data_IF_804775728921
#
_entry.id   IF_804775728921
#
_cell.length_a   1.000
_cell.length_b   1.000
_cell.length_c   1.000
_cell.angle_alpha   90.00
_cell.angle_beta   90.00
_cell.angle_gamma   90.00
#
_symmetry.space_group_name_H-M   'P 1'
#
loop_
_entity.id
_entity.type
_entity.pdbx_description
1 polymer ?
#
# COMPACT_ATOMS: atom_id res chain seq x y z
N UNK A 1 -14.47 8.57 10.88
CA UNK A 1 -12.99 9.35 11.64
C UNK A 1 -12.37 8.40 12.77
N UNK A 2 -11.25 8.28 12.52
CA UNK A 2 -10.41 7.55 13.55
C UNK A 2 -9.88 7.91 14.63
N UNK A 3 -10.28 6.69 15.18
CA UNK A 3 -10.13 6.72 16.68
C UNK A 3 -9.89 5.86 17.97
N UNK A 4 -9.61 5.92 18.86
CA UNK A 4 -9.59 4.67 19.89
C UNK A 4 -10.27 3.42 19.61
N UNK A 5 -11.81 3.31 19.26
CA UNK A 5 -12.68 2.37 19.25
C UNK A 5 -12.81 1.92 17.57
N UNK A 6 -11.44 2.44 17.06
CA UNK A 6 -11.80 1.68 15.45
C UNK A 6 -10.97 0.65 15.40
N UNK A 7 -11.43 -0.25 14.63
CA UNK A 7 -10.88 -1.62 14.02
C UNK A 7 -10.54 -1.54 13.17
N UNK A 8 -9.34 -1.38 12.47
CA UNK A 8 -8.42 -1.47 11.39
C UNK A 8 -7.78 -2.47 10.88
N UNK A 9 -8.29 -3.20 9.44
CA UNK A 9 -7.27 -4.11 8.93
C UNK A 9 -6.17 -3.35 8.11
N UNK A 10 -4.51 -3.59 8.46
CA UNK A 10 -4.04 -2.97 7.00
C UNK A 10 -3.33 -4.61 6.39
N UNK A 11 -3.63 -3.92 5.09
CA UNK A 11 -3.05 -5.31 4.44
C UNK A 11 -1.76 -5.06 3.38
N UNK A 12 -0.90 -5.98 3.86
CA UNK A 12 0.69 -6.32 3.08
C UNK A 12 1.24 -4.58 3.92
N UNK A 13 1.10 -5.09 5.42
CA UNK A 13 1.81 -4.07 6.38
C UNK A 13 3.20 -4.11 6.26
N UNK A 14 3.93 -5.22 5.82
CA UNK A 14 5.41 -4.80 5.12
C UNK A 14 6.13 -4.72 6.74
N UNK A 15 6.91 -3.55 7.49
CA UNK A 15 7.88 -3.69 8.30
C UNK A 15 6.86 -2.70 9.44
N UNK A 16 5.15 -2.22 9.24
CA UNK A 16 4.73 -1.68 10.65
C UNK A 16 4.56 -0.75 10.12
N UNK A 17 5.45 0.34 9.53
CA UNK A 17 5.52 2.04 9.33
C UNK A 17 3.94 2.43 9.66
N UNK A 18 3.15 2.07 8.82
CA UNK A 18 1.28 2.80 8.88
C UNK A 18 0.83 2.31 9.72
N UNK A 19 1.15 1.23 10.50
CA UNK A 19 0.63 0.33 11.60
C UNK A 19 0.61 1.49 12.41
N UNK A 20 1.88 1.66 12.94
CA UNK A 20 2.70 2.54 13.88
C UNK A 20 2.17 3.75 14.10
N UNK A 21 1.88 4.46 12.98
CA UNK A 21 0.95 5.74 12.72
C UNK A 21 -0.14 5.69 13.29
N UNK A 22 -0.45 4.92 12.49
CA UNK A 22 -2.13 4.56 13.06
C UNK A 22 -2.48 4.53 14.42
N UNK A 23 -1.90 3.22 15.05
CA UNK A 23 -1.63 3.68 16.42
C UNK A 23 -1.21 5.24 17.45
N UNK A 24 -0.32 5.57 17.21
CA UNK A 24 0.21 6.76 17.75
C UNK A 24 -0.75 8.18 17.68
N UNK A 25 -0.91 8.21 15.98
CA UNK A 25 -1.78 8.95 15.76
C UNK A 25 -3.41 9.04 16.75
N UNK A 26 -3.79 7.85 15.96
CA UNK A 26 -5.13 7.92 16.49
C UNK A 26 -5.51 6.93 17.16
N UNK A 27 -4.95 6.29 17.96
CA UNK A 27 -4.93 5.02 19.16
C UNK A 27 -6.23 4.19 18.48
N UNK A 28 -5.71 3.60 17.33
CA UNK A 28 -7.00 2.34 16.60
C UNK A 28 -6.39 1.16 17.63
N UNK A 29 -7.50 0.45 16.97
CA UNK A 29 -6.79 -1.09 17.16
C UNK A 29 -6.47 -1.26 15.79
N UNK A 30 -5.31 -1.97 15.40
CA UNK A 30 -5.03 -2.36 14.20
C UNK A 30 -4.34 -3.92 14.61
N UNK A 31 -5.52 -4.34 13.48
CA UNK A 31 -4.60 -5.71 12.99
C UNK A 31 -3.58 -5.44 11.73
N UNK A 32 -2.49 -6.03 11.66
CA UNK A 32 -1.37 -5.58 11.02
C UNK A 32 -1.00 -6.83 9.93
N UNK A 33 -1.71 -7.24 8.92
CA UNK A 33 -1.06 -8.43 7.52
C UNK A 33 -0.68 -8.83 7.04
N UNK A 34 0.14 -9.54 6.71
CA UNK A 34 1.50 -9.41 5.52
C UNK A 34 1.48 -11.05 5.08
N UNK A 35 1.91 -11.49 4.08
CA UNK A 35 1.93 -12.62 3.28
C UNK A 35 3.35 -13.19 4.31
N UNK A 36 4.45 -12.46 3.99
CA UNK A 36 6.24 -12.44 4.11
C UNK A 36 6.08 -12.37 6.03
N UNK A 37 6.30 -13.73 6.37
CA UNK A 37 6.40 -13.86 7.92
C UNK A 37 7.42 -13.26 8.18
N UNK A 38 8.40 -13.16 7.52
CA UNK A 38 9.69 -12.34 7.81
C UNK A 38 9.65 -10.74 8.09
N UNK A 39 8.64 -10.13 6.78
CA UNK A 39 8.37 -8.73 7.24
C UNK A 39 7.66 -8.66 8.47
N UNK A 40 6.42 -9.81 8.62
CA UNK A 40 5.89 -9.39 10.23
C UNK A 40 6.95 -9.84 11.54
N UNK A 41 7.76 -10.44 11.07
CA UNK A 41 8.97 -10.22 12.27
C UNK A 41 9.46 -8.68 12.77
N UNK A 42 10.27 -8.21 11.64
CA UNK A 42 10.32 -6.96 11.36
C UNK A 42 9.67 -5.90 12.13
N UNK A 43 8.21 -5.78 11.31
CA UNK A 43 7.13 -4.85 11.93
C UNK A 43 6.97 -5.19 13.51
N UNK A 44 6.73 -6.45 14.30
CA UNK A 44 6.92 -6.85 15.46
C UNK A 44 8.08 -6.24 16.41
N UNK A 45 9.40 -6.07 15.57
CA UNK A 45 10.72 -5.91 16.20
C UNK A 45 10.41 -3.88 16.44
N UNK A 46 9.94 -3.40 15.52
CA UNK A 46 9.35 -2.12 15.00
C UNK A 46 8.66 -1.67 16.47
N UNK A 47 7.73 -2.03 16.21
CA UNK A 47 6.54 -1.66 17.43
C UNK A 47 6.69 -2.05 18.68
N UNK A 48 7.61 -3.01 19.12
CA UNK A 48 8.03 -3.35 20.57
C UNK A 48 8.52 -2.43 21.28
N UNK A 49 9.20 -1.60 20.81
CA UNK A 49 9.68 -0.07 21.49
C UNK A 49 8.77 1.11 21.75
N UNK A 50 7.76 0.95 20.88
CA UNK A 50 6.67 2.05 20.97
C UNK A 50 5.53 1.22 22.35
N UNK A 51 4.93 2.18 22.89
CA UNK A 51 4.21 2.14 24.18
C UNK A 51 2.40 1.63 23.09
N UNK A 52 2.37 0.81 21.72
CA UNK A 52 1.06 0.31 21.43
C UNK A 52 1.20 -1.04 21.51
N UNK A 53 1.65 -1.54 22.62
CA UNK A 53 1.50 -2.65 23.14
C UNK A 53 0.23 -2.97 23.54
N UNK A 54 -0.60 -4.15 22.88
CA UNK A 54 -2.23 -4.09 23.02
C UNK A 54 -3.19 -3.70 22.11
N UNK A 55 -2.76 -2.94 21.43
CA UNK A 55 -3.19 -2.14 19.88
C UNK A 55 -3.21 -2.85 18.59
N UNK A 56 -2.10 -3.52 18.62
CA UNK A 56 -1.53 -4.15 17.79
C UNK A 56 -1.69 -6.20 17.38
N UNK A 57 -2.34 -6.40 16.45
CA UNK A 57 -2.38 -7.85 16.14
C UNK A 57 -1.67 -8.01 14.61
N UNK A 58 -0.74 -8.82 15.35
CA UNK A 58 -0.02 -9.50 13.62
C UNK A 58 -0.75 -10.61 12.92
N UNK A 59 -0.89 -10.28 11.78
CA UNK A 59 -1.65 -12.04 11.05
C UNK A 59 -0.88 -12.23 9.64
N UNK A 60 -0.72 -13.75 9.82
CA UNK A 60 0.17 -14.03 8.47
C UNK A 60 -1.27 -14.30 7.51
N UNK A 61 -1.23 -13.92 6.34
CA UNK A 61 -2.19 -14.41 5.27
C UNK A 61 -2.41 -13.70 4.17
N UNK A 62 -3.25 -14.23 3.49
CA UNK A 62 -3.32 -13.64 1.80
C UNK A 62 -4.28 -12.92 1.86
N UNK A 63 -4.14 -12.05 1.12
CA UNK A 63 -5.29 -10.75 1.15
C UNK A 63 -6.22 -11.36 0.36
N UNK A 64 -6.05 -12.52 -0.67
CA UNK A 64 -7.56 -12.93 -1.42
C UNK A 64 -7.90 -13.79 -0.47
N UNK A 65 -7.70 -14.52 0.22
CA UNK A 65 -8.15 -15.37 1.00
C UNK A 65 -8.15 -14.45 2.49
N UNK A 66 -8.67 -13.71 3.42
CA UNK A 66 -8.83 -12.99 4.42
C UNK A 66 -9.48 -14.29 5.77
N UNK A 67 -8.22 -14.46 6.85
CA UNK A 67 -8.92 -15.13 7.86
C UNK A 67 -9.60 -14.15 8.53
N UNK A 68 -10.58 -14.10 8.31
CA UNK A 68 -11.42 -12.67 8.98
C UNK A 68 -13.17 -13.11 8.63
N UNK A 69 -13.60 -13.10 9.88
CA UNK A 69 -15.47 -12.90 9.55
C UNK A 69 -15.92 -12.02 8.91
N UNK A 70 -16.94 -12.10 8.33
CA UNK A 70 -17.58 -10.93 7.37
C UNK A 70 -18.25 -9.28 8.91
N UNK A 71 -17.90 -8.54 7.96
CA UNK A 71 -18.03 -7.03 8.97
C UNK A 71 -17.21 -6.98 10.04
N UNK A 72 -15.69 -7.52 9.82
CA UNK A 72 -15.03 -7.26 11.50
C UNK A 72 -14.26 -6.16 11.27
N UNK A 73 -14.42 -5.30 10.02
CA UNK A 73 -13.56 -3.89 10.46
C UNK A 73 -14.43 -2.91 9.68
N UNK A 74 -13.65 -1.77 10.67
CA UNK A 74 -14.75 -0.22 10.45
C UNK A 74 -13.62 0.07 9.06
N UNK A 75 -12.59 -0.26 8.81
CA UNK A 75 -11.75 0.20 7.85
C UNK A 75 -10.69 -0.78 7.72
N UNK A 76 -10.58 -0.63 6.74
CA UNK A 76 -9.05 -1.88 5.81
C UNK A 76 -8.56 -0.56 4.89
N UNK A 77 -6.96 -0.90 4.88
CA UNK A 77 -6.03 0.20 4.60
C UNK A 77 -5.48 -1.12 3.66
N UNK A 78 -5.01 -0.61 2.41
CA UNK A 78 -3.40 -1.12 1.83
C UNK A 78 -2.75 -0.02 0.64
N UNK A 79 -1.63 -0.79 0.78
CA UNK A 79 -0.34 0.59 0.25
C UNK A 79 0.31 -0.54 -0.93
N UNK A 80 0.40 0.16 -1.72
CA UNK A 80 1.58 -0.31 -2.94
C UNK A 80 1.25 -1.87 -3.15
N UNK A 81 0.08 -2.43 -2.97
CA UNK A 81 -0.05 -3.85 -3.08
C UNK A 81 -0.85 -4.52 -4.46
N UNK A 82 -2.26 -3.76 -4.74
CA UNK A 82 -3.19 -4.06 -5.26
C UNK A 82 -2.61 -4.40 -6.80
N UNK A 83 -1.54 -3.11 -7.43
CA UNK A 83 -1.16 -3.46 -7.97
C UNK A 83 0.26 -4.33 -8.96
N UNK A 84 0.65 -4.96 -7.71
CA UNK A 84 1.07 -6.04 -7.93
C UNK A 84 0.64 -7.39 -7.69
N UNK A 85 -1.08 -7.54 -7.70
CA UNK A 85 -1.71 -8.50 -8.36
C UNK A 85 -2.07 -8.58 -9.52
N UNK A 86 -2.01 -9.85 -10.62
CA UNK A 86 -2.82 -9.98 -11.46
C UNK A 86 -4.07 -9.38 -11.52
N UNK A 87 -4.91 -9.68 -12.49
CA UNK A 87 -6.78 -8.74 -12.07
C UNK A 87 -7.59 -9.95 -11.42
N UNK A 88 -7.20 -10.91 -11.88
CA UNK A 88 -8.24 -11.99 -11.12
C UNK A 88 -7.75 -12.29 -9.73
N UNK A 89 -6.41 -12.15 -9.35
CA UNK A 89 -6.00 -11.92 -7.46
C UNK A 89 -6.20 -10.71 -7.01
N UNK A 90 -6.52 -9.46 -7.89
CA UNK A 90 -7.01 -8.53 -7.15
C UNK A 90 -8.38 -8.17 -7.23
N UNK A 91 -9.27 -8.25 -8.20
CA UNK A 91 -10.54 -9.07 -8.27
C UNK A 91 -11.18 -9.51 -6.51
N UNK A 92 -10.24 -11.07 -6.35
CA UNK A 92 -10.53 -11.76 -5.37
C UNK A 92 -10.42 -10.71 -3.87
N UNK A 93 -9.11 -9.83 -4.10
CA UNK A 93 -8.61 -9.13 -2.68
C UNK A 93 -9.77 -8.05 -2.26
N UNK A 94 -10.23 -7.27 -3.16
CA UNK A 94 -11.18 -6.11 -3.24
C UNK A 94 -13.06 -6.88 -2.76
N UNK A 95 -12.58 -8.15 -3.28
CA UNK A 95 -14.09 -8.71 -3.22
C UNK A 95 -13.99 -9.46 -1.28
N UNK A 96 -12.85 -9.81 -0.66
CA UNK A 96 -12.45 -10.01 1.01
C UNK A 96 -11.96 -8.60 1.92
N UNK A 97 -12.10 -7.54 0.75
CA UNK A 97 -11.92 -6.24 1.59
C UNK A 97 -12.99 -5.63 2.09
N UNK A 98 -14.07 -6.00 0.90
CA UNK A 98 -15.70 -5.40 0.93
C UNK A 98 -16.41 -6.66 1.70
N UNK A 99 -15.89 -7.89 1.79
CA UNK A 99 -16.39 -9.28 2.91
C UNK A 99 -16.44 -8.41 4.21
N UNK A 100 -15.10 -8.22 4.43
CA UNK A 100 -14.66 -8.33 6.14
C UNK A 100 -15.19 -6.78 6.87
N UNK A 101 -14.95 -5.74 5.51
CA UNK A 101 -15.55 -4.41 6.17
C UNK A 101 -16.83 -4.19 6.81
N UNK A 102 -17.44 -3.31 8.05
CA UNK A 102 -18.40 -3.63 8.32
C UNK A 102 -19.31 -2.66 7.27
N UNK A 103 -20.58 -2.68 7.49
CA UNK A 103 -21.37 -1.81 6.48
C UNK A 103 -21.53 -0.65 7.23
N UNK A 104 -21.09 0.38 6.05
CA UNK A 104 -20.94 2.01 6.06
C UNK A 104 -19.05 1.67 6.53
N UNK A 105 -18.46 0.87 6.25
CA UNK A 105 -16.88 0.78 6.49
C UNK A 105 -16.56 1.47 5.25
N UNK A 106 -15.11 1.88 5.51
CA UNK A 106 -14.00 2.71 4.67
C UNK A 106 -12.84 1.71 4.19
N UNK A 107 -12.77 1.72 2.78
CA UNK A 107 -11.60 0.96 2.39
C UNK A 107 -10.69 2.23 1.79
N UNK A 108 -9.43 2.24 2.25
CA UNK A 108 -8.61 3.51 1.87
C UNK A 108 -7.32 2.29 1.18
N UNK A 109 -7.39 2.59 -0.24
CA UNK A 109 -6.19 2.23 -1.32
C UNK A 109 -5.10 3.21 -1.48
N UNK A 110 -3.82 3.37 -1.49
CA UNK A 110 -3.27 3.84 -1.97
C UNK A 110 -1.92 2.81 -3.02
N UNK A 111 -1.69 3.54 -4.11
CA UNK A 111 -1.30 2.56 -5.41
C UNK A 111 -0.53 3.54 -6.45
N UNK A 112 -0.28 3.12 -7.29
CA UNK A 112 0.16 3.75 -8.66
C UNK A 112 -0.92 3.38 -9.38
N UNK A 113 -0.67 4.76 -10.09
CA UNK A 113 -1.65 4.74 -11.36
C UNK A 113 -0.72 5.19 -12.30
N UNK A 114 -1.35 4.97 -13.70
CA UNK A 114 -0.96 5.64 -15.08
C UNK A 114 -1.81 7.09 -15.34
N UNK A 115 -1.49 7.24 -15.92
CA UNK A 115 -2.30 8.90 -16.96
C UNK A 115 -2.79 8.43 -18.15
N UNK A 116 -2.34 7.85 -18.30
CA UNK A 116 -2.88 6.76 -19.87
C UNK A 116 -2.65 5.12 -19.36
N UNK A 117 -3.31 4.74 -20.82
CA UNK A 117 -2.93 3.27 -20.76
C UNK A 117 -1.92 2.89 -22.13
N UNK A 118 -0.52 2.09 -21.20
CA UNK A 118 0.45 2.08 -22.36
C UNK A 118 1.08 0.75 -21.47
N UNK A 119 1.47 -0.29 -22.73
CA UNK A 119 1.32 -1.67 -22.37
C UNK A 119 3.10 -1.30 -22.20
N UNK A 120 3.66 -0.86 -22.67
CA UNK A 120 5.15 -0.51 -23.01
C UNK A 120 5.43 0.13 -21.62
N UNK A 121 5.17 0.73 -20.83
CA UNK A 121 5.08 1.52 -19.59
C UNK A 121 5.05 0.69 -18.46
N UNK A 122 4.22 -0.33 -18.62
CA UNK A 122 3.79 -1.34 -17.75
C UNK A 122 5.18 -2.29 -17.84
N UNK A 123 5.72 -2.82 -19.19
CA UNK A 123 6.49 -3.61 -19.08
C UNK A 123 7.56 -2.94 -18.76
N UNK A 124 7.95 -1.49 -19.17
CA UNK A 124 8.83 -1.05 -18.61
C UNK A 124 9.21 -0.91 -17.12
N UNK A 125 8.21 -0.15 -16.19
CA UNK A 125 7.72 -0.52 -14.99
C UNK A 125 8.42 -2.23 -14.62
N UNK A 126 7.98 -3.05 -14.97
CA UNK A 126 7.96 -4.50 -14.35
C UNK A 126 9.43 -4.70 -14.32
N UNK A 127 10.02 -4.27 -15.53
CA UNK A 127 11.46 -4.33 -15.38
C UNK A 127 12.53 -3.38 -15.05
N UNK A 128 12.01 -2.74 -14.59
CA UNK A 128 12.93 -1.65 -13.57
C UNK A 128 12.83 -2.05 -12.20
N UNK A 129 11.61 -2.52 -11.87
CA UNK A 129 11.71 -3.30 -9.88
C UNK A 129 11.51 -4.65 -9.79
N UNK A 130 11.88 -5.30 -11.06
CA UNK A 130 12.13 -6.74 -10.84
C UNK A 130 10.97 -7.20 -10.37
N UNK A 131 9.75 -6.61 -10.71
CA UNK A 131 8.59 -7.62 -10.28
C UNK A 131 7.53 -7.12 -11.16
N UNK A 132 6.44 -8.22 -11.51
CA UNK A 132 5.73 -7.73 -12.50
C UNK A 132 3.98 -7.17 -11.30
N UNK A 133 4.02 -6.22 -12.68
CA UNK A 133 2.55 -5.38 -11.91
C UNK A 133 1.99 -4.77 -13.06
N UNK A 134 0.60 -4.48 -12.41
CA UNK A 134 -0.40 -4.44 -13.60
C UNK A 134 -1.44 -2.96 -12.56
N UNK A 135 -0.22 -1.78 -12.93
CA UNK A 135 -0.78 -0.28 -12.95
C UNK A 135 -1.98 -0.34 -13.68
N UNK A 136 -2.99 0.65 -13.19
CA UNK A 136 -4.14 0.96 -13.56
C UNK A 136 -4.27 2.50 -14.04
N UNK A 137 -5.03 3.05 -15.29
CA UNK A 137 -5.77 4.28 -14.92
C UNK A 137 -6.15 4.85 -14.01
N UNK A 138 -7.12 6.28 -14.05
CA UNK A 138 -7.55 6.59 -12.68
C UNK A 138 -9.17 5.71 -13.27
N UNK A 139 -9.83 5.73 -14.26
CA UNK A 139 -10.60 5.09 -14.73
C UNK A 139 -10.85 3.38 -14.23
N UNK A 140 -9.93 2.68 -14.71
CA UNK A 140 -9.79 1.17 -14.08
C UNK A 140 -9.17 1.06 -12.65
N UNK A 141 -8.87 2.27 -11.79
CA UNK A 141 -9.11 2.10 -10.32
C UNK A 141 -10.75 2.40 -9.70
N UNK A 142 -11.02 3.12 -10.60
CA UNK A 142 -12.82 2.92 -10.32
C UNK A 142 -13.49 2.03 -10.67
N UNK A 143 -13.53 1.96 -11.89
CA UNK A 143 -13.70 0.36 -12.22
C UNK A 143 -13.89 -1.16 -11.26
N UNK A 144 -12.57 -1.29 -10.70
CA UNK A 144 -11.73 -2.35 -9.79
C UNK A 144 -13.09 -2.10 -8.41
N UNK A 145 -13.04 -1.07 -7.92
CA UNK A 145 -14.22 -0.68 -6.41
C UNK A 145 -15.57 -0.33 -6.96
N UNK A 146 -15.82 0.19 -7.82
CA UNK A 146 -17.49 0.13 -8.15
C UNK A 146 -18.08 -0.79 -8.80
N UNK A 147 -17.47 -2.27 -9.76
CA UNK A 147 -18.04 -3.07 -9.98
C UNK A 147 -18.30 -4.06 -8.51
N UNK A 148 -17.37 -3.94 -7.73
CA UNK A 148 -17.37 -4.81 -5.94
C UNK A 148 -18.85 -4.45 -5.71
N UNK A 149 -19.00 -2.85 -5.62
CA UNK A 149 -20.47 -2.36 -5.27
C UNK A 149 -19.83 -1.75 -3.82
N UNK A 150 -18.67 -1.15 -3.80
CA UNK A 150 -18.66 0.06 -3.36
C UNK A 150 -18.82 1.19 -3.98
N UNK A 151 -18.99 2.50 -3.16
CA UNK A 151 -20.04 3.38 -3.38
C UNK A 151 -19.02 4.66 -2.82
N UNK A 152 -19.20 6.26 -3.21
CA UNK A 152 -19.09 7.42 -2.32
C UNK A 152 -17.71 7.14 -2.69
N UNK A 153 -17.04 6.78 -3.80
CA UNK A 153 -15.78 7.34 -4.09
C UNK A 153 -14.96 8.61 -4.33
N UNK A 154 -14.24 8.68 -3.43
CA UNK A 154 -13.40 9.75 -3.53
C UNK A 154 -11.83 9.30 -3.82
N UNK A 155 -11.46 10.51 -5.04
CA UNK A 155 -10.45 9.92 -5.44
C UNK A 155 -9.05 11.07 -5.25
N UNK A 156 -7.90 10.85 -5.17
CA UNK A 156 -6.54 12.06 -5.25
C UNK A 156 -5.83 11.26 -5.82
N UNK A 157 -5.12 12.13 -6.94
CA UNK A 157 -3.55 11.65 -6.88
C UNK A 157 -2.82 12.48 -7.31
N UNK A 158 -1.63 12.50 -7.69
CA UNK A 158 -0.23 13.40 -8.03
C UNK A 158 0.69 12.44 -8.42
N UNK A 159 1.67 13.69 -8.44
CA UNK A 159 2.86 13.01 -8.70
C UNK A 159 3.78 11.76 -7.89
N UNK A 160 4.33 10.94 -8.54
CA UNK A 160 5.08 10.09 -7.90
C UNK A 160 6.32 10.45 -7.43
N UNK A 161 6.95 10.71 -6.09
CA UNK A 161 7.64 11.12 -5.30
C UNK A 161 8.98 10.08 -4.78
N UNK A 162 8.76 8.92 -5.07
CA UNK A 162 9.30 7.77 -4.19
C UNK A 162 10.98 7.64 -5.04
N UNK A 163 10.96 8.80 -5.39
CA UNK A 163 12.87 8.04 -6.25
C UNK A 163 13.35 10.08 -6.03
N UNK A 164 12.78 10.79 -6.02
CA UNK A 164 12.91 12.14 -5.60
C UNK A 164 13.84 12.45 -4.41
N UNK A 165 14.77 13.24 -4.02
CA UNK A 165 15.25 12.95 -2.63
C UNK A 165 14.45 13.99 -2.22
N UNK A 166 13.37 14.66 -2.49
CA UNK A 166 12.16 15.40 -1.58
C UNK A 166 11.05 14.00 -0.69
N UNK A 167 11.21 13.83 -1.75
CA UNK A 167 10.03 12.40 -1.16
C UNK A 167 10.80 11.28 -0.64
N UNK A 168 12.29 10.87 -0.89
CA UNK A 168 12.82 10.13 -0.10
C UNK A 168 12.80 10.87 1.44
N UNK A 169 13.17 12.10 1.39
CA UNK A 169 13.41 12.67 2.91
C UNK A 169 12.24 13.21 3.47
N UNK A 170 10.78 13.06 3.01
CA UNK A 170 9.64 12.82 4.06
C UNK A 170 9.40 12.05 4.20
N UNK A 171 9.72 10.23 3.55
CA UNK A 171 9.03 9.04 4.08
C UNK A 171 10.03 8.45 4.90
N UNK A 172 11.48 8.73 5.05
CA UNK A 172 12.47 8.26 5.89
C UNK A 172 13.67 9.36 6.54
N UNK A 173 12.89 10.62 6.38
CA UNK A 173 13.56 11.55 7.15
C UNK A 173 14.71 11.85 6.61
N UNK A 174 15.73 12.61 6.97
CA UNK A 174 16.71 13.11 5.95
C UNK A 174 18.12 12.12 6.38
N UNK A 175 18.14 11.64 7.66
CA UNK A 175 18.88 10.38 7.96
C UNK A 175 18.78 8.89 6.77
N UNK A 176 17.24 8.64 6.59
CA UNK A 176 16.67 7.36 6.36
C UNK A 176 16.97 7.71 4.87
N UNK A 177 16.69 8.84 4.02
CA UNK A 177 17.17 9.14 2.74
C UNK A 177 18.45 8.74 2.29
N UNK A 178 19.51 9.46 3.29
CA UNK A 178 20.57 9.71 3.20
C UNK A 178 21.45 7.80 2.93
N UNK A 179 21.14 7.27 4.22
CA UNK A 179 20.93 5.82 4.63
C UNK A 179 20.80 4.45 2.65
N UNK A 180 18.92 5.40 2.43
CA UNK A 180 18.99 4.68 1.43
C UNK A 180 19.47 5.31 0.04
N UNK A 181 20.47 6.62 -0.38
CA UNK A 181 21.18 6.29 -0.97
C UNK A 181 22.55 6.19 -1.05
N UNK A 182 22.78 6.00 0.48
CA UNK A 182 24.26 5.42 0.00
C UNK A 182 24.06 3.46 0.21
N UNK A 183 22.93 3.10 0.35
CA UNK A 183 22.62 1.73 0.57
C UNK A 183 22.85 1.62 -1.17
N UNK A 184 21.86 2.45 -1.76
CA UNK A 184 21.79 2.17 -3.46
C UNK A 184 23.04 2.66 -3.99
N UNK A 185 24.08 2.47 -3.24
CA UNK A 185 25.22 2.91 -4.29
C UNK A 185 26.33 1.83 -3.70
N UNK A 186 25.49 0.91 -2.77
CA UNK A 186 27.25 -0.19 -2.93
C UNK A 186 26.92 -0.94 -3.91
N UNK A 187 28.24 -1.80 -4.43
CA UNK A 187 28.65 -2.39 -5.67
C UNK A 187 27.23 -3.27 -5.97
N UNK A 188 26.90 -3.98 -4.97
CA UNK A 188 25.77 -5.28 -5.23
C UNK A 188 24.42 -4.43 -5.70
N UNK A 189 24.03 -3.36 -5.13
CA UNK A 189 22.63 -2.85 -5.75
C UNK A 189 22.62 -1.66 -6.81
N UNK A 190 24.13 -1.01 -6.97
CA UNK A 190 24.05 0.27 -7.60
C UNK A 190 23.59 -0.07 -9.40
N UNK A 191 23.76 -1.52 -10.01
CA UNK A 191 22.40 -1.43 -11.18
C UNK A 191 21.04 -1.48 -11.09
N UNK A 192 20.71 -1.95 -10.07
CA UNK A 192 19.41 -1.97 -10.08
C UNK A 192 18.43 -0.79 -9.62
N UNK A 193 19.46 -0.32 -8.90
CA UNK A 193 18.90 1.41 -8.48
C UNK A 193 18.86 2.71 -9.66
N UNK A 194 19.81 2.37 -10.16
CA UNK A 194 20.08 3.06 -11.22
C UNK A 194 19.03 3.08 -12.45
N UNK A 195 18.54 1.76 -12.70
CA UNK A 195 17.58 1.62 -13.51
C UNK A 195 16.53 1.95 -13.20
N UNK A 196 16.22 1.86 -12.03
CA UNK A 196 14.87 2.06 -11.30
C UNK A 196 14.55 3.64 -11.40
N UNK A 197 15.63 4.36 -10.82
CA UNK A 197 15.92 6.18 -10.28
C UNK A 197 15.92 6.78 -11.78
N UNK A 198 16.42 5.57 -12.92
CA UNK A 198 16.43 6.20 -14.45
C UNK A 198 14.80 6.29 -14.95
N UNK A 199 14.55 4.94 -14.27
CA UNK A 199 12.99 4.99 -15.17
C UNK A 199 12.02 6.21 -14.73
N UNK A 200 11.33 5.98 -13.59
CA UNK A 200 10.83 6.94 -12.47
C UNK A 200 11.24 8.11 -13.03
N UNK A 201 12.26 8.95 -13.08
CA UNK A 201 12.76 10.01 -13.74
C UNK A 201 12.19 10.11 -15.38
N UNK A 202 12.74 9.14 -16.20
CA UNK A 202 12.09 9.69 -17.54
C UNK A 202 10.61 9.36 -17.40
N UNK A 203 9.77 8.58 -16.96
CA UNK A 203 8.53 8.35 -16.90
C UNK A 203 7.53 9.08 -15.77
N UNK A 204 8.38 10.07 -15.15
CA UNK A 204 7.42 11.24 -14.16
C UNK A 204 5.86 11.60 -14.47
N UNK A 205 5.73 11.91 -15.93
CA UNK A 205 4.73 12.64 -16.24
C UNK A 205 3.63 11.44 -16.21
N UNK A 206 3.94 10.01 -16.59
CA UNK A 206 3.03 8.95 -17.41
C UNK A 206 2.27 8.27 -15.90
N UNK A 207 2.95 8.48 -14.65
CA UNK A 207 2.85 8.19 -13.49
C UNK A 207 2.45 8.94 -12.23
N UNK A 208 1.41 8.59 -11.64
CA UNK A 208 0.84 9.30 -10.54
C UNK A 208 0.62 8.41 -9.45
N UNK A 209 1.11 8.61 -7.98
CA UNK A 209 0.25 8.12 -6.91
C UNK A 209 -1.30 8.53 -7.37
N UNK A 210 -2.19 7.19 -6.89
CA UNK A 210 -3.67 7.32 -6.54
C UNK A 210 -4.10 7.07 -4.94
N UNK A 211 -5.02 7.96 -4.80
CA UNK A 211 -5.48 7.43 -3.34
C UNK A 211 -7.06 7.32 -3.32
N UNK A 212 -7.58 6.32 -2.96
CA UNK A 212 -9.15 6.12 -3.42
C UNK A 212 -9.70 5.65 -1.88
N UNK A 213 -10.53 6.66 -1.35
CA UNK A 213 -11.42 6.43 -0.34
C UNK A 213 -12.56 5.83 -1.12
N UNK A 214 -12.90 4.65 -0.25
CA UNK A 214 -14.69 3.82 -1.09
C UNK A 214 -15.04 3.56 0.41
N UNK A 215 -16.80 3.52 0.53
CA UNK A 215 -17.73 2.77 1.58
C UNK A 215 -18.33 1.68 0.83
N UNK A 216 -18.27 1.03 1.76
CA UNK A 216 -19.31 -0.32 1.40
C UNK A 216 -20.28 0.43 2.18
N UNK A 217 -21.36 0.12 1.40
CA UNK A 217 -22.93 0.35 1.75
C UNK A 217 -23.63 -0.52 2.77
#
# INVERSE_FOLDING_TARGET
KLGSRTEVLEVACNMGTTTAELVKKYGCHVTALDLDAQALAKARKNLAASCSAGRVSFVEGDATALPFPDGSFDVVINEAMLTMLNPESRAKAVAEYFRVLKRGGVLLTQDVMLTEESPELVQGLSRAINVRVYPLTEAGWRSVFEERGFTNLQVRHGPVTLMTLGGMIYDEGLWGALRVFLNGWKKQDRGFFRRMSGFFRAHRKQMDYIAVVSVRP
#
